data_IF_224141592558
#
_entry.id   IF_224141592558
#
_cell.length_a   1.000
_cell.length_b   1.000
_cell.length_c   1.000
_cell.angle_alpha   90.00
_cell.angle_beta   90.00
_cell.angle_gamma   90.00
#
_symmetry.space_group_name_H-M   'P 1'
#
loop_
_entity.id
_entity.type
_entity.pdbx_description
1 polymer ?
#
# COMPACT_ATOMS: atom_id res chain seq x y z
N UNK A 1 -21.15 6.72 -10.59
CA UNK A 1 -21.99 7.76 -10.91
C UNK A 1 -20.96 8.96 -10.09
N UNK A 2 -20.48 10.03 -10.82
CA UNK A 2 -19.84 11.39 -10.28
C UNK A 2 -20.95 12.47 -9.80
N UNK A 3 -21.05 12.42 -8.73
CA UNK A 3 -22.10 13.59 -8.79
C UNK A 3 -22.30 14.51 -9.35
N UNK A 4 -23.39 14.64 -10.34
CA UNK A 4 -23.72 15.86 -11.25
C UNK A 4 -24.10 17.28 -10.76
N UNK A 5 -23.66 17.83 -9.24
CA UNK A 5 -23.93 18.84 -9.08
C UNK A 5 -22.39 19.76 -8.67
N UNK A 6 -21.26 19.55 -9.83
CA UNK A 6 -20.25 20.05 -9.77
C UNK A 6 -20.05 20.77 -10.31
N UNK A 7 -19.88 21.88 -10.36
CA UNK A 7 -19.68 23.52 -11.10
C UNK A 7 -18.71 22.78 -12.54
N UNK A 8 -19.14 22.98 -14.11
CA UNK A 8 -18.88 22.07 -14.98
C UNK A 8 -17.38 22.54 -15.22
N UNK A 9 -17.19 23.70 -14.80
CA UNK A 9 -15.64 24.48 -15.63
C UNK A 9 -14.62 25.58 -14.27
N UNK A 10 -14.72 25.15 -13.23
CA UNK A 10 -13.74 25.36 -12.36
C UNK A 10 -12.34 24.29 -12.88
N UNK A 11 -11.00 25.16 -12.34
CA UNK A 11 -9.70 24.19 -12.29
C UNK A 11 -9.82 23.62 -10.95
N UNK A 12 -10.59 23.91 -9.71
CA UNK A 12 -10.70 23.05 -8.65
C UNK A 12 -11.46 21.81 -8.81
N UNK A 13 -12.31 21.76 -9.99
CA UNK A 13 -13.05 20.70 -10.16
C UNK A 13 -12.85 19.95 -11.09
N UNK A 14 -12.02 20.06 -11.86
CA UNK A 14 -10.79 19.81 -12.65
C UNK A 14 -9.87 18.58 -11.92
N UNK A 15 -9.56 19.60 -10.98
CA UNK A 15 -8.27 18.71 -10.01
C UNK A 15 -8.91 17.62 -8.87
N UNK A 16 -10.45 17.89 -8.76
CA UNK A 16 -11.23 16.62 -7.86
C UNK A 16 -11.49 15.36 -9.07
N UNK A 17 -11.47 15.42 -10.12
CA UNK A 17 -12.01 14.90 -10.51
C UNK A 17 -10.68 13.78 -10.91
N UNK A 18 -9.49 14.57 -10.97
CA UNK A 18 -8.31 13.61 -11.52
C UNK A 18 -7.89 12.76 -10.37
N UNK A 19 -7.98 13.79 -8.94
CA UNK A 19 -7.98 13.07 -8.01
C UNK A 19 -8.97 12.08 -7.72
N UNK A 20 -9.97 11.78 -7.92
CA UNK A 20 -10.84 10.80 -7.55
C UNK A 20 -10.20 9.57 -8.59
N UNK A 21 -10.29 9.77 -9.77
CA UNK A 21 -10.16 8.60 -10.59
C UNK A 21 -8.30 8.36 -10.25
N UNK A 22 -7.60 8.98 -9.77
CA UNK A 22 -6.79 8.58 -8.60
C UNK A 22 -6.11 7.61 -7.90
N UNK A 23 -7.60 7.79 -7.33
CA UNK A 23 -7.53 6.85 -6.22
C UNK A 23 -8.45 5.61 -6.27
N UNK A 24 -9.45 5.71 -7.82
CA UNK A 24 -9.93 4.20 -8.31
C UNK A 24 -8.65 3.70 -8.65
N UNK A 25 -7.49 4.15 -9.52
CA UNK A 25 -6.94 3.21 -10.43
C UNK A 25 -5.75 2.69 -8.86
N UNK A 26 -5.02 3.73 -8.63
CA UNK A 26 -4.20 3.22 -7.45
C UNK A 26 -4.55 2.68 -6.11
N UNK A 27 -5.43 2.89 -5.85
CA UNK A 27 -6.48 1.95 -5.02
C UNK A 27 -6.50 0.41 -4.90
N UNK A 28 -6.76 0.37 -6.67
CA UNK A 28 -6.70 -1.13 -7.17
C UNK A 28 -5.55 -1.56 -7.25
N UNK A 29 -4.81 -0.85 -7.69
CA UNK A 29 -3.15 -1.23 -7.29
C UNK A 29 -2.83 -1.55 -6.28
N UNK A 30 -3.24 -0.74 -5.42
CA UNK A 30 -2.67 -0.94 -3.82
C UNK A 30 -3.65 -2.84 -3.78
N UNK A 31 -4.55 -2.87 -3.77
CA UNK A 31 -5.21 -4.39 -3.66
C UNK A 31 -4.26 -5.42 -4.60
N UNK A 32 -4.34 -5.10 -5.30
CA UNK A 32 -3.80 -5.96 -6.94
C UNK A 32 -1.70 -6.67 -6.02
N UNK A 33 -1.49 -5.12 -5.27
CA UNK A 33 -0.16 -5.34 -4.59
C UNK A 33 -0.38 -6.35 -3.26
N UNK A 34 -1.50 -6.38 -2.19
CA UNK A 34 -1.46 -6.96 -1.40
C UNK A 34 -2.24 -8.65 -2.05
N UNK A 35 -2.58 -9.06 -3.11
CA UNK A 35 -2.68 -10.10 -3.62
C UNK A 35 -1.29 -11.24 -4.32
N UNK A 36 -0.32 -10.05 -4.77
CA UNK A 36 0.82 -10.07 -4.89
C UNK A 36 1.61 -10.89 -3.77
N UNK A 37 1.34 -10.16 -2.72
CA UNK A 37 2.05 -10.14 -1.54
C UNK A 37 1.68 -11.85 -1.26
N UNK A 38 0.25 -12.29 -1.29
CA UNK A 38 -0.62 -13.75 -0.93
C UNK A 38 0.27 -14.60 -1.78
N UNK A 39 0.40 -14.30 -2.76
CA UNK A 39 1.36 -15.04 -4.13
C UNK A 39 3.21 -15.67 -3.40
N UNK A 40 3.02 -14.23 -3.01
CA UNK A 40 4.77 -14.19 -2.62
C UNK A 40 4.97 -15.58 -1.68
N UNK A 41 4.08 -15.20 -0.44
CA UNK A 41 3.77 -16.19 0.78
C UNK A 41 3.93 -17.98 0.05
N UNK A 42 2.71 -17.87 -0.59
CA UNK A 42 2.45 -18.96 -1.23
C UNK A 42 3.56 -20.03 -1.97
N UNK A 43 4.50 -19.15 -2.65
CA UNK A 43 5.50 -19.52 -3.36
C UNK A 43 6.70 -20.01 -1.90
N UNK A 44 6.97 -18.86 -1.70
CA UNK A 44 8.03 -19.43 -0.13
C UNK A 44 7.49 -20.57 0.85
N UNK A 45 6.01 -20.62 0.77
CA UNK A 45 5.79 -22.04 1.59
C UNK A 45 6.28 -23.68 0.68
N UNK A 46 5.33 -23.12 -0.58
CA UNK A 46 5.58 -24.30 -1.33
C UNK A 46 7.23 -24.73 -1.59
N UNK A 47 7.47 -23.83 -2.22
CA UNK A 47 9.19 -23.61 -2.60
C UNK A 47 10.28 -23.96 -1.68
N UNK A 48 9.96 -23.88 -0.56
CA UNK A 48 10.24 -23.76 0.93
C UNK A 48 11.87 -23.04 0.49
N UNK A 49 11.97 -21.72 0.55
CA UNK A 49 12.69 -20.32 0.56
C UNK A 49 13.31 -20.37 1.73
N UNK A 50 14.60 -21.04 1.99
CA UNK A 50 15.53 -20.78 3.62
C UNK A 50 15.25 -19.39 3.44
N UNK A 51 14.16 -19.22 4.26
CA UNK A 51 14.19 -17.96 5.05
C UNK A 51 14.90 -17.62 6.08
N UNK A 52 15.70 -18.86 6.68
CA UNK A 52 16.80 -18.53 8.01
C UNK A 52 18.20 -19.60 7.42
N UNK A 53 18.90 -18.90 7.96
CA UNK A 53 20.43 -19.80 7.75
C UNK A 53 20.46 -20.80 8.43
N UNK A 54 21.28 -22.26 8.32
CA UNK A 54 21.29 -23.44 9.03
C UNK A 54 21.77 -22.74 10.16
N UNK A 55 22.86 -22.21 10.59
CA UNK A 55 23.03 -21.59 12.13
C UNK A 55 21.82 -21.48 13.01
N UNK A 56 21.18 -20.51 12.44
CA UNK A 56 19.79 -19.89 12.58
C UNK A 56 19.07 -21.00 13.31
N UNK A 57 18.77 -22.18 12.65
CA UNK A 57 18.19 -23.38 12.46
C UNK A 57 18.62 -24.14 13.41
N UNK A 58 19.73 -24.46 13.88
CA UNK A 58 20.28 -25.53 14.24
C UNK A 58 19.89 -24.84 16.22
N UNK A 59 20.13 -22.87 16.12
CA UNK A 59 19.80 -22.31 17.72
C UNK A 59 18.67 -21.97 18.08
N UNK A 60 17.73 -22.44 17.16
CA UNK A 60 15.74 -22.26 17.30
C UNK A 60 15.22 -23.89 17.52
N UNK A 61 16.13 -24.65 17.41
CA UNK A 61 15.55 -26.26 17.09
C UNK A 61 13.90 -26.42 16.20
N UNK A 62 13.34 -27.52 15.95
CA UNK A 62 12.31 -27.48 15.54
C UNK A 62 11.01 -27.11 16.07
N UNK A 63 10.79 -26.56 16.99
CA UNK A 63 9.67 -26.17 17.64
C UNK A 63 9.96 -24.47 17.67
N UNK A 64 10.63 -24.14 17.98
CA UNK A 64 10.96 -22.81 17.56
C UNK A 64 10.99 -22.13 16.12
N UNK A 65 11.13 -22.72 14.75
CA UNK A 65 11.46 -22.28 14.07
C UNK A 65 9.88 -22.57 13.94
N UNK A 66 8.86 -23.74 13.98
CA UNK A 66 7.67 -23.92 13.67
C UNK A 66 6.72 -22.52 14.52
N UNK A 67 7.32 -21.95 15.56
CA UNK A 67 6.46 -20.51 16.13
C UNK A 67 7.67 -19.67 15.30
N UNK A 68 8.10 -19.34 14.91
CA UNK A 68 8.54 -18.20 13.90
C UNK A 68 7.79 -17.82 13.05
N UNK A 69 7.81 -19.43 12.23
CA UNK A 69 7.27 -19.31 10.64
C UNK A 69 6.05 -18.90 10.85
N UNK A 70 4.88 -19.22 12.13
CA UNK A 70 3.09 -18.64 12.48
C UNK A 70 3.32 -17.48 12.94
N UNK A 71 4.37 -17.00 13.63
CA UNK A 71 4.22 -15.67 13.97
C UNK A 71 4.60 -14.74 12.45
N UNK A 72 5.89 -14.67 11.39
CA UNK A 72 5.88 -14.23 10.24
C UNK A 72 4.02 -14.52 9.70
N UNK A 73 3.85 -15.60 9.20
CA UNK A 73 2.21 -15.90 8.56
C UNK A 73 1.86 -14.71 9.04
N UNK A 74 1.57 -14.51 10.60
CA UNK A 74 0.33 -13.86 10.82
C UNK A 74 0.65 -12.33 10.18
N UNK A 75 2.42 -11.82 10.84
CA UNK A 75 2.27 -10.58 10.57
C UNK A 75 1.94 -10.37 8.83
N UNK A 76 2.37 -11.27 8.28
CA UNK A 76 2.36 -10.91 6.61
C UNK A 76 0.67 -10.82 6.21
N UNK A 77 0.03 -11.35 6.90
CA UNK A 77 -1.88 -11.83 6.60
C UNK A 77 -2.23 -10.58 7.36
N UNK A 78 -1.40 -10.07 8.56
CA UNK A 78 -2.19 -8.50 8.76
C UNK A 78 -1.86 -7.20 7.76
N UNK A 79 -0.87 -7.66 6.97
CA UNK A 79 -0.25 -6.69 6.31
C UNK A 79 -1.24 -6.58 4.88
N UNK A 80 -1.16 -8.06 4.35
CA UNK A 80 -2.63 -8.07 3.70
C UNK A 80 -3.67 -7.82 3.39
N UNK A 81 -3.91 -7.62 4.53
CA UNK A 81 -5.49 -7.48 5.27
C UNK A 81 -5.13 -5.68 5.22
N UNK A 82 -4.38 -5.22 5.55
CA UNK A 82 -4.31 -3.77 5.53
C UNK A 82 -3.83 -2.49 4.32
N UNK A 83 -3.30 -3.62 3.39
CA UNK A 83 -3.13 -2.90 1.79
C UNK A 83 -4.87 -3.57 1.18
N UNK A 84 -5.70 -4.30 1.43
CA UNK A 84 -6.83 -4.57 0.93
C UNK A 84 -7.45 -3.72 1.52
N UNK A 85 -7.79 -3.40 2.77
CA UNK A 85 -8.94 -1.98 3.61
C UNK A 85 -8.25 -0.94 2.90
N UNK A 86 -7.09 -0.54 3.20
CA UNK A 86 -6.57 1.25 2.27
C UNK A 86 -6.77 1.13 0.58
N UNK A 87 -6.70 0.39 0.17
CA UNK A 87 -7.09 -0.01 -1.28
C UNK A 87 -8.71 0.28 -1.77
N UNK A 88 -9.36 -0.78 -1.18
CA UNK A 88 -10.93 -1.16 -1.43
C UNK A 88 -11.05 0.28 -0.73
N UNK A 89 -10.97 0.94 0.45
CA UNK A 89 -11.50 2.10 1.06
C UNK A 89 -11.08 3.17 0.48
N UNK A 90 -10.38 3.40 -0.51
CA UNK A 90 -9.58 4.51 -1.15
C UNK A 90 -10.47 4.58 -2.89
N UNK A 91 -10.49 3.38 -3.49
CA UNK A 91 -11.28 2.97 -4.70
C UNK A 91 -12.59 3.36 -4.34
N UNK A 92 -13.40 3.33 -3.12
CA UNK A 92 -14.71 3.56 -2.88
C UNK A 92 -15.07 5.20 -2.95
N UNK A 93 -13.70 5.30 -2.08
CA UNK A 93 -13.62 7.13 -2.00
C UNK A 93 -14.09 8.17 -3.60
N UNK A 94 -13.31 7.23 -4.42
CA UNK A 94 -12.86 7.87 -5.57
C UNK A 94 -13.82 7.62 -6.29
N UNK A 95 -15.06 6.93 -6.19
CA UNK A 95 -16.10 6.45 -6.73
C UNK A 95 -17.63 7.61 -6.52
N UNK A 96 -17.00 8.22 -5.74
CA UNK A 96 -17.44 9.54 -5.35
C UNK A 96 -18.36 9.28 -3.98
N UNK A 97 -18.26 8.05 -3.20
CA UNK A 97 -18.81 7.89 -2.18
C UNK A 97 -18.51 8.20 -0.79
N UNK A 98 -18.35 8.62 0.11
CA UNK A 98 -17.87 8.94 1.50
C UNK A 98 -17.42 8.02 2.31
N UNK A 99 -16.14 7.61 2.18
CA UNK A 99 -15.09 6.78 3.06
C UNK A 99 -14.51 7.77 4.12
N UNK A 100 -14.24 7.10 5.55
CA UNK A 100 -14.21 7.23 6.87
C UNK A 100 -12.69 8.09 6.81
N UNK A 101 -11.97 8.18 7.53
CA UNK A 101 -10.93 8.82 7.50
C UNK A 101 -9.63 7.96 8.05
N UNK A 102 -10.27 6.55 8.51
CA UNK A 102 -9.24 5.30 8.92
C UNK A 102 -8.47 5.05 8.17
N UNK A 103 -8.73 5.11 6.74
CA UNK A 103 -7.57 4.09 5.46
C UNK A 103 -6.72 5.49 5.75
N UNK A 104 -6.78 6.72 5.79
CA UNK A 104 -5.61 7.53 5.90
C UNK A 104 -4.46 6.97 6.31
N UNK A 105 -4.77 6.76 7.53
CA UNK A 105 -3.89 6.54 8.92
C UNK A 105 -3.43 5.12 8.49
N UNK A 106 -4.23 4.14 7.64
CA UNK A 106 -3.39 2.87 7.29
C UNK A 106 -2.22 2.96 6.43
N UNK A 107 -2.74 4.37 5.43
CA UNK A 107 -1.79 4.38 4.02
C UNK A 107 -0.73 5.19 4.51
N UNK A 108 -0.56 5.79 6.16
CA UNK A 108 1.08 6.30 6.64
C UNK A 108 1.52 5.14 7.50
N UNK A 109 0.80 4.23 7.45
CA UNK A 109 1.49 2.70 8.72
C UNK A 109 2.24 2.41 6.93
N UNK A 110 1.67 1.86 6.02
CA UNK A 110 1.80 1.20 4.73
C UNK A 110 3.56 2.17 4.19
N UNK A 111 3.47 3.39 4.17
CA UNK A 111 4.11 4.48 4.10
C UNK A 111 5.53 4.23 4.94
N UNK A 112 5.36 3.90 5.85
CA UNK A 112 6.42 3.83 7.01
C UNK A 112 6.89 2.48 6.87
N UNK A 113 5.92 1.53 7.08
CA UNK A 113 6.65 -0.07 6.46
C UNK A 113 7.65 -0.10 5.37
N UNK A 114 6.76 0.36 4.33
CA UNK A 114 7.72 0.18 2.65
C UNK A 114 8.96 1.42 2.67
N UNK A 115 9.42 2.51 3.34
CA UNK A 115 10.09 2.93 3.89
C UNK A 115 11.27 2.59 4.55
N UNK A 116 10.55 1.32 5.76
CA UNK A 116 11.73 0.64 6.55
C UNK A 116 12.01 -0.15 5.82
N UNK A 117 11.33 -0.93 4.93
CA UNK A 117 11.90 -2.29 4.33
C UNK A 117 13.08 -1.95 3.35
N UNK A 118 12.68 -0.99 3.12
CA UNK A 118 13.83 -0.17 1.64
C UNK A 118 15.13 0.14 2.13
N UNK A 119 15.13 0.33 3.20
CA UNK A 119 16.42 1.01 4.52
C UNK A 119 17.13 -0.05 4.72
N UNK A 120 16.32 -1.38 5.52
CA UNK A 120 16.99 -2.62 5.58
C UNK A 120 17.53 -3.18 4.47
N UNK A 121 16.80 -3.51 3.61
CA UNK A 121 17.54 -4.11 1.91
C UNK A 121 18.39 -3.12 1.13
N UNK A 122 19.29 -1.90 1.49
CA UNK A 122 20.09 -1.10 1.18
C UNK A 122 21.20 -1.80 1.55
N UNK A 123 21.44 -2.20 2.26
CA UNK A 123 22.96 -2.79 2.67
C UNK A 123 23.51 -3.93 1.73
N UNK A 124 22.24 -4.71 1.68
CA UNK A 124 22.54 -6.05 1.04
C UNK A 124 22.54 -5.61 -0.48
N UNK A 125 22.65 -4.67 -0.89
CA UNK A 125 22.28 -4.42 -2.36
C UNK A 125 23.94 -3.42 -2.66
N UNK A 126 24.56 -3.27 -1.52
CA UNK A 126 25.83 -2.62 -1.44
C UNK A 126 26.72 -3.86 -1.35
N UNK A 127 26.96 -4.52 -0.44
CA UNK A 127 27.48 -5.98 0.02
C UNK A 127 27.84 -6.65 -1.38
N UNK A 128 27.07 -6.69 -2.49
CA UNK A 128 27.00 -7.58 -3.40
C UNK A 128 26.79 -9.11 -3.24
N UNK A 129 26.91 -9.44 -2.53
CA UNK A 129 27.20 -11.10 -1.82
C UNK A 129 25.66 -11.77 -1.97
N UNK A 130 24.50 -11.07 -2.90
CA UNK A 130 23.49 -11.90 -3.07
C UNK A 130 23.29 -12.29 -4.33
N UNK A 131 22.21 -12.85 -4.57
CA UNK A 131 21.39 -12.62 -6.28
C UNK A 131 20.96 -11.39 -6.55
N UNK A 132 21.49 -11.16 -7.58
CA UNK A 132 21.66 -9.10 -7.45
C UNK A 132 20.18 -8.74 -8.26
N UNK A 133 19.26 -9.93 -8.98
CA UNK A 133 18.34 -9.57 -9.86
C UNK A 133 16.84 -10.05 -8.82
N UNK A 134 16.88 -10.62 -8.00
CA UNK A 134 16.24 -10.62 -6.77
C UNK A 134 16.11 -9.65 -5.70
N UNK A 135 16.54 -9.27 -5.64
CA UNK A 135 17.45 -7.94 -4.52
C UNK A 135 16.76 -6.73 -5.12
N UNK A 136 17.09 -6.41 -6.59
CA UNK A 136 16.99 -4.90 -7.34
C UNK A 136 15.28 -5.42 -7.55
N UNK A 137 15.06 -6.65 -7.62
CA UNK A 137 13.21 -7.06 -8.26
C UNK A 137 12.63 -6.20 -6.73
N UNK A 138 12.60 -6.88 -5.78
CA UNK A 138 12.53 -6.63 -4.70
C UNK A 138 12.40 -5.09 -4.09
N UNK A 139 13.54 -4.53 -3.99
CA UNK A 139 13.68 -3.02 -4.46
C UNK A 139 12.61 -2.28 -5.12
N UNK A 140 12.26 -2.70 -5.97
CA UNK A 140 11.41 -2.07 -7.18
C UNK A 140 10.40 -2.13 -6.86
N UNK A 141 9.74 -3.22 -6.92
CA UNK A 141 8.85 -3.48 -6.46
C UNK A 141 7.85 -2.70 -4.74
N UNK A 142 9.04 -2.75 -3.76
CA UNK A 142 8.98 -1.90 -2.88
C UNK A 142 8.79 -0.38 -2.85
N UNK A 143 9.55 -0.01 -4.10
CA UNK A 143 9.88 1.75 -3.90
C UNK A 143 8.40 1.95 -5.14
N UNK A 144 7.65 0.96 -6.02
CA UNK A 144 6.40 0.89 -7.00
C UNK A 144 4.72 0.96 -5.55
N UNK A 145 5.49 0.40 -4.47
CA UNK A 145 4.02 0.58 -3.26
C UNK A 145 4.16 1.39 -2.75
N UNK A 146 5.38 1.91 -2.25
CA UNK A 146 5.64 3.54 -1.67
C UNK A 146 4.84 4.98 -2.42
N UNK A 147 5.48 4.54 -3.93
CA UNK A 147 4.93 5.72 -4.68
C UNK A 147 3.23 5.42 -4.73
N UNK A 148 2.85 4.38 -4.76
CA UNK A 148 1.52 4.56 -5.29
C UNK A 148 0.88 5.05 -3.95
N UNK A 149 1.00 4.25 -2.99
CA UNK A 149 0.32 4.57 -1.16
C UNK A 149 0.80 5.85 -1.39
N UNK A 150 1.96 6.84 -1.56
CA UNK A 150 1.76 7.93 -1.28
C UNK A 150 0.87 9.15 -1.96
N UNK A 151 1.00 8.39 -2.94
CA UNK A 151 -0.29 9.28 -3.78
C UNK A 151 -1.37 8.55 -4.03
N UNK A 152 -2.15 7.82 -2.81
CA UNK A 152 -3.37 7.63 -2.68
C UNK A 152 -3.41 8.38 -1.50
N UNK A 153 -2.77 8.74 -0.37
CA UNK A 153 -2.69 9.46 0.38
C UNK A 153 -2.53 10.86 0.03
N UNK A 154 -2.07 11.35 -0.48
CA UNK A 154 -1.98 12.70 -0.71
C UNK A 154 -3.33 13.02 -1.83
N UNK A 155 -3.85 12.29 -2.80
CA UNK A 155 -5.43 12.46 -3.64
C UNK A 155 -6.32 12.15 -2.93
N UNK A 156 -6.14 11.49 -1.65
CA UNK A 156 -7.52 10.91 -0.58
C UNK A 156 -7.63 12.50 0.38
N UNK A 157 -6.35 13.10 0.87
CA UNK A 157 -6.44 14.60 1.45
C UNK A 157 -7.20 15.37 0.18
N UNK A 158 -6.49 15.58 -0.56
CA UNK A 158 -6.93 16.51 -1.65
C UNK A 158 -8.37 16.30 -2.05
N UNK A 159 -9.25 15.38 -2.06
CA UNK A 159 -10.41 14.64 -1.96
C UNK A 159 -11.35 15.54 -0.67
N UNK A 160 -10.84 15.61 0.36
CA UNK A 160 -11.64 15.18 1.70
C UNK A 160 -11.50 16.96 1.82
N UNK A 161 -10.44 17.94 1.46
CA UNK A 161 -10.28 19.09 1.62
C UNK A 161 -11.52 19.80 0.41
N UNK A 162 -11.50 19.63 -0.92
CA UNK A 162 -12.00 19.40 -1.78
C UNK A 162 -13.49 19.45 -0.99
N UNK A 163 -14.35 18.53 -0.35
CA UNK A 163 -15.40 18.09 -0.42
C UNK A 163 -16.15 18.87 1.28
N UNK A 164 -14.82 19.56 2.07
CA UNK A 164 -15.30 20.20 2.91
C UNK A 164 -15.48 21.71 2.49
N UNK A 165 -14.86 21.92 1.77
CA UNK A 165 -14.93 23.50 0.82
C UNK A 165 -16.32 23.83 0.39
N UNK A 166 -16.99 22.39 -0.13
CA UNK A 166 -18.16 22.78 -0.78
C UNK A 166 -18.91 22.63 0.27
N UNK A 167 -18.97 21.86 1.27
CA UNK A 167 -19.76 22.17 2.34
C UNK A 167 -20.42 23.48 3.27
N UNK A 168 -18.85 24.12 3.03
CA UNK A 168 -18.73 25.34 3.62
C UNK A 168 -18.86 26.70 2.94
N UNK A 169 -19.68 26.21 1.69
CA UNK A 169 -20.11 27.43 0.91
C UNK A 169 -18.56 27.75 0.30
N UNK A 170 -18.15 27.54 0.53
CA UNK A 170 -16.59 28.51 0.27
C UNK A 170 -16.56 28.24 -1.23
N UNK A 171 -17.02 27.39 -2.46
CA UNK A 171 -17.06 27.32 -3.73
C UNK A 171 -18.53 27.58 -4.11
N UNK A 172 -18.39 28.80 -4.34
CA UNK A 172 -19.37 29.62 -4.74
C UNK A 172 -19.36 28.93 -6.23
N UNK A 173 -20.78 28.77 -6.88
CA UNK A 173 -20.97 28.47 -7.76
C UNK A 173 -20.69 29.85 -9.20
N UNK A 174 -19.51 29.84 -9.96
CA UNK A 174 -18.97 30.69 -10.50
C UNK A 174 -19.22 30.39 -11.73
#
# INVERSE_FOLDING_TARGET
MVNENLPANGRESVKYRRNCNTLVVLGTGVVLYGFWTIIKIAMCLIFGVELFDESDLEELGPIGITFVMIILVIIMAIDVLIRLYAGLRARYEGTGKKAGKGYLVWCVWLILESAFSIIIVVPDIIDMNGDFIDTYLSVFMELTSLAMTIEVFLAGISVKRYRKKLKEGKLSAG
#
